data_IF_417177857208
#
_entry.id   IF_417177857208
#
_cell.length_a   1.000
_cell.length_b   1.000
_cell.length_c   1.000
_cell.angle_alpha   90.00
_cell.angle_beta   90.00
_cell.angle_gamma   90.00
#
_symmetry.space_group_name_H-M   'P 1'
#
loop_
_entity.id
_entity.type
_entity.pdbx_description
1 polymer ?
#
# COMPACT_ATOMS: atom_id res chain seq x y z
N UNK A 1 0.27 -0.17 16.24
CA UNK A 1 -0.57 -1.18 15.40
C UNK A 1 0.07 -0.74 13.93
N UNK A 2 0.44 -2.26 13.27
CA UNK A 2 0.85 -2.02 11.55
C UNK A 2 0.00 -3.15 10.61
N UNK A 3 -1.10 -2.72 10.07
CA UNK A 3 -1.57 -3.40 9.19
C UNK A 3 -1.29 -3.30 7.40
N UNK A 4 -0.31 -4.11 6.87
CA UNK A 4 -0.52 -4.65 5.55
C UNK A 4 -0.48 -5.85 5.11
N UNK A 5 -0.23 -5.56 3.92
CA UNK A 5 -0.06 -6.76 2.47
C UNK A 5 1.29 -7.69 2.02
N UNK A 6 1.42 -8.87 2.64
CA UNK A 6 2.74 -8.99 1.75
C UNK A 6 2.62 -9.91 0.86
N UNK A 7 3.20 -10.86 0.31
CA UNK A 7 3.06 -11.55 -1.13
C UNK A 7 2.43 -12.83 -0.74
N UNK A 8 2.23 -13.39 0.71
CA UNK A 8 1.64 -14.18 1.03
C UNK A 8 0.07 -14.07 1.92
N UNK A 9 0.00 -12.69 1.62
CA UNK A 9 -1.38 -12.20 2.30
C UNK A 9 -1.27 -11.18 3.41
N UNK A 10 -2.39 -10.96 4.23
CA UNK A 10 -2.10 -9.66 5.27
C UNK A 10 -1.75 -9.94 6.38
N UNK A 11 -0.96 -9.08 6.81
CA UNK A 11 -0.02 -9.28 8.08
C UNK A 11 -0.27 -8.00 9.23
N UNK A 12 -0.75 -8.44 10.42
CA UNK A 12 -1.16 -7.45 11.12
C UNK A 12 0.10 -7.20 12.30
N UNK A 13 0.96 -5.89 12.43
CA UNK A 13 2.30 -5.89 13.18
C UNK A 13 1.56 -5.20 14.78
N UNK A 14 1.39 -6.20 15.72
CA UNK A 14 0.84 -5.91 16.98
C UNK A 14 2.90 -5.52 17.80
N UNK A 15 2.44 -4.71 19.13
CA UNK A 15 3.64 -4.21 19.95
C UNK A 15 4.32 -5.55 20.64
N UNK A 16 5.55 -5.36 20.14
CA UNK A 16 6.41 -6.68 20.77
C UNK A 16 6.30 -8.05 19.36
N UNK A 17 5.97 -7.73 18.71
CA UNK A 17 5.79 -8.83 17.45
C UNK A 17 7.34 -9.44 17.22
N UNK A 18 7.61 -10.66 16.91
CA UNK A 18 9.26 -11.36 16.87
C UNK A 18 9.34 -10.43 15.63
N UNK A 19 10.83 -10.57 15.01
CA UNK A 19 11.51 -10.06 14.30
C UNK A 19 11.47 -11.17 13.11
N UNK A 20 10.62 -9.77 11.75
CA UNK A 20 10.15 -10.27 10.62
C UNK A 20 10.48 -9.59 9.23
N UNK A 21 10.88 -10.16 8.34
CA UNK A 21 11.01 -9.71 7.08
C UNK A 21 10.22 -10.07 5.77
N UNK A 22 9.18 -8.98 4.88
CA UNK A 22 8.72 -9.97 3.44
C UNK A 22 8.89 -8.62 2.46
N UNK A 23 8.47 -9.21 1.26
CA UNK A 23 7.90 -8.72 0.26
C UNK A 23 6.73 -8.04 0.49
N UNK A 24 6.71 -6.57 0.15
CA UNK A 24 5.27 -6.07 0.14
C UNK A 24 4.24 -6.34 -1.28
N UNK A 25 3.12 -6.07 -1.55
CA UNK A 25 2.49 -5.78 -3.02
C UNK A 25 2.25 -4.57 -2.63
N UNK A 26 1.98 -4.26 -3.60
CA UNK A 26 0.96 -2.56 -3.69
C UNK A 26 -0.32 -2.97 -2.90
N UNK A 27 -0.22 -1.90 -1.57
CA UNK A 27 -1.56 -1.82 -0.71
C UNK A 27 -1.80 -0.79 0.20
N UNK A 28 -3.13 -0.19 0.47
CA UNK A 28 -3.11 0.91 1.20
C UNK A 28 -3.17 0.50 2.76
N UNK A 29 -1.86 0.11 3.30
CA UNK A 29 -1.40 0.15 4.34
C UNK A 29 -2.45 1.10 5.82
N UNK A 30 -2.06 0.35 6.71
CA UNK A 30 -2.90 1.21 7.30
C UNK A 30 -1.65 1.16 9.01
N UNK A 31 -1.85 2.36 9.70
CA UNK A 31 -1.16 2.50 11.17
C UNK A 31 -1.76 3.04 11.64
N UNK A 32 -2.35 2.44 13.14
CA UNK A 32 -2.84 2.82 14.39
C UNK A 32 -1.65 3.30 15.38
N UNK A 33 -2.13 4.43 15.70
CA UNK A 33 -1.13 5.86 16.82
C UNK A 33 -1.96 5.11 17.76
N UNK A 34 -0.48 5.50 19.33
CA UNK A 34 -1.04 5.51 20.19
C UNK A 34 -2.07 5.84 20.90
N UNK A 35 -2.50 6.88 20.26
CA UNK A 35 -4.10 7.86 20.88
C UNK A 35 -4.81 7.42 19.67
N UNK A 36 -4.67 6.19 19.14
CA UNK A 36 -6.16 5.86 18.21
C UNK A 36 -6.04 6.31 17.11
N UNK A 37 -5.29 7.44 16.56
CA UNK A 37 -5.97 7.54 14.93
C UNK A 37 -5.63 6.54 14.12
N UNK A 38 -5.77 7.18 12.97
CA UNK A 38 -5.50 5.39 11.84
C UNK A 38 -5.29 6.82 10.67
N UNK A 39 -3.56 6.35 10.52
CA UNK A 39 -3.08 6.81 9.47
C UNK A 39 -2.55 5.75 7.99
N UNK A 40 -2.89 6.58 6.66
CA UNK A 40 -3.20 5.31 5.85
C UNK A 40 -2.31 5.89 4.79
N UNK A 41 -1.66 4.83 4.57
CA UNK A 41 -0.46 4.90 3.32
C UNK A 41 -1.01 3.86 1.90
N UNK A 42 -0.77 4.59 0.93
CA UNK A 42 -0.61 3.83 -0.53
C UNK A 42 0.78 3.84 -0.72
N UNK A 43 1.10 2.27 -0.62
CA UNK A 43 2.18 2.00 -1.15
C UNK A 43 2.61 1.33 -2.23
N UNK A 44 3.97 1.63 -3.12
CA UNK A 44 3.78 0.29 -4.45
C UNK A 44 4.51 -0.62 -4.01
N UNK A 45 4.42 -1.25 -2.91
CA UNK A 45 5.28 -2.40 -2.15
C UNK A 45 6.19 -2.10 -2.20
N UNK A 46 7.66 -3.08 -1.94
CA UNK A 46 8.93 -3.32 -1.67
C UNK A 46 8.98 -4.10 -0.14
N UNK A 47 9.40 -3.81 0.76
CA UNK A 47 9.49 -4.59 2.33
C UNK A 47 9.14 -3.86 2.76
N UNK A 48 8.62 -4.76 4.07
CA UNK A 48 8.63 -4.59 5.51
C UNK A 48 9.64 -5.70 6.23
N UNK A 49 10.24 -4.65 7.62
CA UNK A 49 10.99 -5.01 8.13
C UNK A 49 10.77 -4.83 9.96
N UNK A 50 10.20 -5.52 10.73
CA UNK A 50 10.25 -5.45 12.41
C UNK A 50 11.57 -6.15 12.73
N UNK A 51 11.83 -5.21 13.69
CA UNK A 51 13.40 -5.34 14.60
C UNK A 51 13.18 -4.65 15.10
N UNK A 52 13.96 -5.41 16.83
CA UNK A 52 13.90 -4.23 17.62
C UNK A 52 12.53 -3.57 18.26
N UNK A 53 11.74 -4.16 18.13
CA UNK A 53 10.40 -3.27 18.57
C UNK A 53 9.91 -1.87 16.99
N UNK A 54 10.88 -1.90 16.27
CA UNK A 54 10.49 -1.24 15.45
C UNK A 54 10.11 -1.44 13.75
N UNK A 55 8.57 -1.05 13.14
CA UNK A 55 8.29 -1.26 12.15
C UNK A 55 8.87 -0.23 10.89
N UNK A 56 9.78 -0.91 9.96
CA UNK A 56 10.03 0.26 8.63
C UNK A 56 9.35 -0.75 7.51
N UNK A 57 8.68 0.41 6.94
CA UNK A 57 7.91 -0.22 5.44
C UNK A 57 8.99 0.54 4.28
N UNK A 58 9.74 -0.18 3.37
CA UNK A 58 10.44 0.47 2.46
C UNK A 58 9.62 -0.21 1.07
N UNK A 59 9.77 1.33 0.24
CA UNK A 59 8.92 1.33 -0.74
C UNK A 59 9.34 2.70 -1.70
N UNK A 60 9.31 2.69 -2.84
CA UNK A 60 9.84 3.02 -4.00
C UNK A 60 8.27 4.39 -4.03
N UNK A 61 7.51 3.98 -3.57
CA UNK A 61 6.50 5.02 -3.63
C UNK A 61 5.09 5.52 -2.36
N UNK A 62 5.57 6.13 -1.38
CA UNK A 62 4.73 5.96 -0.13
C UNK A 62 3.92 7.55 -0.10
N UNK A 63 2.81 7.21 -0.58
CA UNK A 63 1.68 8.65 -0.10
C UNK A 63 0.48 8.32 0.72
N UNK A 64 0.49 9.22 1.38
CA UNK A 64 -0.15 9.08 2.88
C UNK A 64 -2.08 9.77 2.11
N UNK A 65 -2.86 9.18 2.61
CA UNK A 65 -4.25 9.30 2.20
C UNK A 65 -4.74 10.44 1.81
N UNK A 66 -4.19 11.37 3.01
CA UNK A 66 -4.61 12.92 2.83
C UNK A 66 -4.12 13.63 1.82
N UNK A 67 -3.32 13.19 1.04
CA UNK A 67 -2.23 13.33 -0.06
C UNK A 67 -2.78 13.42 -1.12
N UNK A 68 -3.56 11.62 -1.53
CA UNK A 68 -3.69 11.28 -3.01
C UNK A 68 -5.10 12.28 -3.48
N UNK A 69 -5.22 12.16 -4.74
CA UNK A 69 -6.22 12.86 -5.16
C UNK A 69 -7.36 12.09 -5.87
N UNK A 70 -8.01 11.31 -5.18
CA UNK A 70 -9.07 9.99 -5.83
C UNK A 70 -9.70 10.13 -7.18
N UNK A 71 -10.34 11.43 -7.77
CA UNK A 71 -10.06 11.27 -8.71
C UNK A 71 -8.94 11.06 -10.02
N UNK A 72 -7.43 11.42 -9.51
CA UNK A 72 -6.56 11.09 -10.30
C UNK A 72 -5.78 10.08 -10.46
N UNK A 73 -6.30 9.32 -9.39
CA UNK A 73 -5.96 7.92 -9.08
C UNK A 73 -7.33 7.08 -10.11
N UNK A 74 -8.41 7.59 -9.90
CA UNK A 74 -9.04 6.92 -10.68
C UNK A 74 -9.44 6.63 -12.32
N UNK A 75 -8.84 7.99 -12.67
CA UNK A 75 -8.68 8.18 -14.21
C UNK A 75 -7.40 7.29 -14.77
N UNK A 76 -6.11 7.43 -13.59
CA UNK A 76 -4.89 6.24 -14.11
C UNK A 76 -5.37 4.80 -13.78
N UNK A 77 -6.37 4.71 -12.96
CA UNK A 77 -7.09 3.21 -13.30
C UNK A 77 -7.37 2.48 -14.39
N UNK A 78 -8.63 3.90 -14.58
CA UNK A 78 -9.52 3.28 -16.02
C UNK A 78 -8.30 3.68 -17.13
N UNK A 79 -7.78 4.20 -17.58
CA UNK A 79 -6.84 4.74 -18.58
C UNK A 79 -5.74 3.10 -18.43
N UNK A 80 -5.99 2.56 -17.60
CA UNK A 80 -4.70 1.68 -17.47
C UNK A 80 -5.50 -0.09 -17.45
N UNK A 81 -6.65 -0.55 -17.16
CA UNK A 81 -7.37 -0.98 -16.92
C UNK A 81 -7.72 -1.90 -18.07
N UNK A 82 -7.92 -1.41 -19.14
CA UNK A 82 -8.12 -2.40 -20.59
C UNK A 82 -6.55 -3.18 -20.90
N UNK A 83 -5.98 -2.38 -20.55
CA UNK A 83 -4.47 -2.86 -21.16
C UNK A 83 -4.25 -3.75 -20.50
N UNK A 84 -4.28 -4.07 -18.87
CA UNK A 84 -3.92 -4.94 -18.06
C UNK A 84 -4.38 -6.07 -18.26
N UNK A 85 -6.05 -5.70 -18.28
CA UNK A 85 -6.92 -7.14 -17.99
C UNK A 85 -6.84 -7.89 -19.40
N UNK A 86 -6.41 -7.23 -21.17
CA UNK A 86 -6.39 -7.68 -22.13
C UNK A 86 -4.93 -8.07 -21.74
N UNK A 87 -3.90 -8.43 -20.89
CA UNK A 87 -2.29 -8.55 -20.79
C UNK A 87 -1.48 -8.00 -22.07
N UNK A 88 -2.11 -6.85 -22.09
CA UNK A 88 -1.20 -5.90 -23.41
C UNK A 88 0.32 -4.97 -22.95
N UNK A 89 -0.34 -4.65 -21.30
CA UNK A 89 -0.02 -3.59 -20.50
C UNK A 89 1.71 -4.33 -20.28
N UNK A 90 2.72 -3.27 -20.69
CA UNK A 90 4.31 -3.70 -19.95
C UNK A 90 3.87 -3.55 -18.26
N UNK A 91 5.43 -3.69 -17.96
CA UNK A 91 5.81 -4.21 -16.41
C UNK A 91 5.36 -2.64 -15.47
N UNK A 92 5.78 -1.60 -16.58
CA UNK A 92 5.40 0.07 -15.53
C UNK A 92 4.40 0.52 -15.80
N UNK A 93 3.17 -0.02 -16.77
CA UNK A 93 2.07 0.01 -17.28
C UNK A 93 1.17 -0.96 -15.81
N UNK A 94 1.61 -2.27 -15.30
CA UNK A 94 1.19 -2.76 -14.78
C UNK A 94 1.37 -2.27 -13.18
N UNK A 95 2.70 -1.64 -13.05
CA UNK A 95 3.35 -1.39 -11.68
C UNK A 95 2.20 0.15 -11.15
N UNK A 96 2.27 1.18 -12.76
CA UNK A 96 1.51 2.13 -12.37
C UNK A 96 -0.49 2.02 -12.00
N UNK A 97 -1.11 1.11 -12.18
CA UNK A 97 -2.07 0.41 -12.20
C UNK A 97 -2.46 0.16 -11.14
N UNK A 98 -1.14 -0.94 -10.47
CA UNK A 98 -1.51 -1.59 -9.47
C UNK A 98 -1.63 -0.17 -8.19
N UNK A 99 -0.39 0.07 -8.18
CA UNK A 99 -0.66 1.64 -7.31
C UNK A 99 -1.30 2.74 -7.28
N UNK A 100 -1.68 3.14 -8.16
CA UNK A 100 -3.41 3.89 -8.29
C UNK A 100 -4.67 2.97 -7.70
N UNK A 101 -4.51 1.77 -7.70
CA UNK A 101 -5.70 1.16 -6.78
C UNK A 101 -5.05 0.76 -5.69
N UNK A 102 -4.05 0.83 -4.97
CA UNK A 102 -3.61 0.95 -3.75
C UNK A 102 -4.13 2.37 -3.00
N UNK A 103 -3.63 3.30 -4.10
CA UNK A 103 -4.42 4.87 -3.96
C UNK A 103 -5.63 5.56 -3.83
N UNK A 104 -6.22 4.96 -4.61
CA UNK A 104 -7.91 4.79 -4.32
C UNK A 104 -8.24 4.25 -3.38
N UNK A 105 -7.61 2.75 -2.97
CA UNK A 105 -8.25 2.12 -1.59
C UNK A 105 -7.64 3.28 -0.33
N UNK A 106 -7.14 3.59 -0.61
CA UNK A 106 -6.30 4.65 0.90
C UNK A 106 -7.09 6.09 1.01
N UNK A 107 -7.28 6.51 -0.32
CA UNK A 107 -8.37 7.48 -0.12
C UNK A 107 -10.06 7.13 0.19
N UNK A 108 -10.41 5.86 0.02
CA UNK A 108 -11.52 5.32 0.19
C UNK A 108 -11.63 4.82 1.81
N UNK A 109 -10.37 4.31 2.37
CA UNK A 109 -9.99 4.57 3.70
C UNK A 109 -10.27 5.76 4.77
N UNK A 110 -10.53 6.90 4.10
CA UNK A 110 -10.29 8.13 4.78
C UNK A 110 -11.59 8.56 5.83
N UNK A 111 -12.33 8.26 4.60
CA UNK A 111 -14.50 8.29 4.82
C UNK A 111 -14.48 7.26 5.92
#
# INVERSE_FOLDING_TARGET
>A
NVITRTTEGDIGILPGHETFMAALVPHAAEIVTVDGRREIIALDGGFVSVAQNRVSLLSQQANLSKEISAEQAQREVDGLKRAVDDGTADEGEIRRYRLAKAQLKAAAKLD
#
